data_IF_355753076977
#
_entry.id   IF_355753076977
#
_cell.length_a   1.000
_cell.length_b   1.000
_cell.length_c   1.000
_cell.angle_alpha   90.00
_cell.angle_beta   90.00
_cell.angle_gamma   90.00
#
_symmetry.space_group_name_H-M   'P 1'
#
loop_
_entity.id
_entity.type
_entity.pdbx_description
1 polymer ?
#
# COMPACT_ATOMS: atom_id res chain seq x y z
N UNK A 1 -28.80 23.16 35.85
CA UNK A 1 -27.97 22.74 37.05
C UNK A 1 -28.39 20.56 37.16
N UNK A 2 -29.26 20.15 37.27
CA UNK A 2 -29.78 18.54 37.74
C UNK A 2 -29.50 17.46 36.66
N UNK A 3 -30.12 18.74 35.23
CA UNK A 3 -29.67 17.51 33.76
C UNK A 3 -28.00 17.23 33.11
N UNK A 4 -27.09 18.87 33.98
CA UNK A 4 -25.97 18.75 33.64
C UNK A 4 -25.24 17.67 34.47
N UNK A 5 -25.67 17.51 35.41
CA UNK A 5 -24.87 16.80 36.55
C UNK A 5 -25.42 14.91 36.89
N UNK A 6 -26.68 14.59 35.43
CA UNK A 6 -27.46 13.50 35.57
C UNK A 6 -25.99 13.03 34.00
N UNK A 7 -25.64 14.19 33.01
CA UNK A 7 -25.16 14.11 31.64
C UNK A 7 -23.75 13.56 32.40
N UNK A 8 -23.10 14.12 32.75
CA UNK A 8 -21.70 13.97 33.89
C UNK A 8 -21.55 12.82 34.48
N UNK A 9 -22.78 12.46 35.50
CA UNK A 9 -23.28 10.92 35.93
C UNK A 9 -22.63 9.93 34.54
N UNK A 10 -23.59 10.36 33.50
CA UNK A 10 -23.46 8.63 32.67
C UNK A 10 -22.51 8.75 31.44
N UNK A 11 -21.68 9.92 31.42
CA UNK A 11 -20.05 10.02 30.93
C UNK A 11 -19.69 9.51 31.75
N UNK A 12 -19.39 9.97 32.95
CA UNK A 12 -18.32 8.75 33.97
C UNK A 12 -18.42 7.38 34.23
N UNK A 13 -19.83 6.95 33.81
CA UNK A 13 -20.18 5.51 34.48
C UNK A 13 -19.69 4.74 32.66
N UNK A 14 -19.79 5.31 31.33
CA UNK A 14 -19.36 5.22 30.03
C UNK A 14 -17.92 5.02 29.96
N UNK A 15 -17.17 5.93 30.67
CA UNK A 15 -15.35 6.01 30.76
C UNK A 15 -15.39 5.07 31.51
N UNK A 16 -16.04 4.38 32.96
CA UNK A 16 -15.62 3.57 33.55
C UNK A 16 -15.95 1.87 33.24
N UNK A 17 -16.84 1.81 32.58
CA UNK A 17 -17.24 0.95 31.48
C UNK A 17 -16.26 0.56 30.50
N UNK A 18 -15.91 1.10 29.71
CA UNK A 18 -14.78 1.25 28.72
C UNK A 18 -13.55 0.91 28.93
N UNK A 19 -13.08 1.34 30.08
CA UNK A 19 -11.75 1.07 30.58
C UNK A 19 -11.48 -0.27 31.02
N UNK A 20 -12.51 -1.47 31.70
CA UNK A 20 -12.33 -2.35 31.76
C UNK A 20 -12.18 -3.63 30.69
N UNK A 21 -12.45 -2.53 29.17
CA UNK A 21 -12.39 -3.50 27.79
C UNK A 21 -11.30 -3.42 26.94
N UNK A 22 -10.41 -2.76 27.86
CA UNK A 22 -9.42 -1.71 26.84
C UNK A 22 -7.83 -2.98 26.65
N UNK A 23 -8.44 -3.57 28.20
CA UNK A 23 -7.03 -4.88 28.22
C UNK A 23 -7.21 -5.89 26.97
N UNK A 24 -6.57 -5.39 25.93
CA UNK A 24 -6.80 -6.47 24.80
C UNK A 24 -5.47 -7.27 25.17
N UNK A 25 -5.40 -8.44 25.15
CA UNK A 25 -4.26 -9.43 25.21
C UNK A 25 -3.42 -9.32 23.83
N UNK A 26 -2.58 -8.66 23.58
CA UNK A 26 -1.40 -8.58 22.39
C UNK A 26 -0.82 -10.50 22.05
N UNK A 27 -1.74 -11.19 22.01
CA UNK A 27 -1.34 -12.52 21.39
C UNK A 27 -0.86 -12.41 20.24
N UNK A 28 0.10 -12.30 19.13
CA UNK A 28 0.70 -13.22 18.04
C UNK A 28 0.70 -14.84 18.18
N UNK A 29 -0.22 -15.45 17.79
CA UNK A 29 0.41 -17.25 17.78
C UNK A 29 1.37 -16.71 16.65
N UNK A 30 2.60 -16.90 16.73
CA UNK A 30 3.81 -17.24 16.09
C UNK A 30 2.82 -18.57 15.69
N UNK A 31 2.53 -19.16 14.54
CA UNK A 31 1.83 -19.92 13.37
C UNK A 31 2.88 -20.70 13.35
N UNK A 32 3.91 -21.16 13.67
CA UNK A 32 5.47 -22.00 13.17
C UNK A 32 4.73 -22.67 11.98
N UNK A 33 3.70 -22.99 12.24
CA UNK A 33 3.20 -23.69 10.50
C UNK A 33 4.05 -24.94 10.09
N UNK A 34 3.76 -25.45 8.84
CA UNK A 34 4.66 -25.81 8.27
C UNK A 34 5.98 -24.71 8.31
N UNK A 35 7.15 -25.62 8.17
CA UNK A 35 8.26 -25.21 8.11
C UNK A 35 8.45 -24.01 7.08
N UNK A 36 9.40 -23.01 7.08
CA UNK A 36 8.95 -21.72 5.65
C UNK A 36 9.25 -22.91 4.48
N UNK A 37 8.63 -23.20 3.46
CA UNK A 37 8.79 -23.41 2.00
C UNK A 37 9.27 -22.31 1.51
N UNK A 38 10.60 -22.49 0.86
CA UNK A 38 11.33 -21.88 0.43
C UNK A 38 10.45 -21.80 -1.18
N UNK A 39 10.73 -20.32 -1.62
CA UNK A 39 9.77 -20.30 -3.39
C UNK A 39 10.96 -21.20 -4.12
N UNK A 40 10.10 -22.06 -5.31
CA UNK A 40 11.10 -22.56 -5.89
C UNK A 40 10.72 -22.06 -7.23
N UNK A 41 12.01 -22.18 -7.97
CA UNK A 41 11.80 -21.58 -9.10
C UNK A 41 10.39 -21.75 -10.25
N UNK A 42 10.09 -23.25 -10.27
CA UNK A 42 8.64 -23.80 -11.18
C UNK A 42 7.28 -23.91 -10.35
N UNK A 43 7.66 -22.73 -8.75
CA UNK A 43 6.25 -22.25 -8.26
C UNK A 43 5.03 -21.28 -8.84
N UNK A 44 4.21 -21.52 -8.25
CA UNK A 44 3.34 -19.90 -9.09
C UNK A 44 3.56 -18.86 -8.33
N UNK A 45 4.34 -18.88 -6.75
CA UNK A 45 5.03 -17.41 -6.59
C UNK A 45 5.77 -17.07 -7.37
N UNK A 46 7.11 -17.53 -7.84
CA UNK A 46 8.03 -17.27 -8.82
C UNK A 46 7.64 -17.03 -10.05
N UNK A 47 6.44 -17.78 -10.53
CA UNK A 47 5.99 -17.09 -12.03
C UNK A 47 5.07 -15.54 -11.52
N UNK A 48 4.87 -15.73 -11.25
CA UNK A 48 3.96 -14.57 -10.42
C UNK A 48 5.10 -13.26 -10.28
N UNK A 49 6.28 -13.54 -9.58
CA UNK A 49 7.06 -12.45 -9.16
C UNK A 49 7.52 -12.72 -10.58
N UNK A 50 7.98 -13.02 -11.82
CA UNK A 50 8.65 -13.05 -12.49
C UNK A 50 7.89 -12.14 -13.47
N UNK A 51 6.76 -12.56 -14.12
CA UNK A 51 5.62 -11.52 -14.75
C UNK A 51 5.37 -10.04 -13.65
N UNK A 52 5.46 -10.17 -12.45
CA UNK A 52 5.06 -8.75 -12.12
C UNK A 52 6.38 -7.29 -12.20
N UNK A 53 7.63 -8.16 -12.32
CA UNK A 53 8.63 -7.84 -12.48
C UNK A 53 9.82 -7.92 -13.97
N UNK A 54 9.01 -8.16 -14.46
CA UNK A 54 9.18 -8.32 -15.99
C UNK A 54 9.35 -6.90 -17.00
N UNK A 55 8.37 -6.61 -16.76
CA UNK A 55 8.52 -4.68 -17.37
C UNK A 55 9.47 -4.16 -16.17
N UNK A 56 10.43 -3.18 -16.51
CA UNK A 56 11.46 -2.32 -16.11
C UNK A 56 10.38 -1.05 -16.03
N UNK A 57 9.79 -1.14 -16.72
CA UNK A 57 9.07 0.62 -17.22
C UNK A 57 10.03 1.94 -17.06
N UNK A 58 11.18 1.74 -17.23
CA UNK A 58 12.57 2.53 -16.40
C UNK A 58 12.55 3.98 -17.83
N UNK A 59 12.23 3.90 -19.38
CA UNK A 59 12.76 3.85 -20.39
C UNK A 59 12.22 5.33 -20.58
N UNK A 60 11.05 5.70 -19.79
CA UNK A 60 10.38 7.49 -19.64
C UNK A 60 10.46 7.90 -18.47
N UNK A 61 11.15 7.23 -17.37
CA UNK A 61 11.28 7.80 -16.13
C UNK A 61 11.93 9.37 -15.87
N UNK A 62 12.49 9.89 -17.48
CA UNK A 62 12.87 11.08 -17.96
C UNK A 62 11.37 12.54 -17.77
N UNK A 63 10.29 11.70 -18.51
CA UNK A 63 9.30 12.47 -18.56
C UNK A 63 8.17 12.27 -17.12
N UNK A 64 8.20 11.15 -16.67
CA UNK A 64 6.87 10.94 -15.54
C UNK A 64 8.05 10.75 -13.96
N UNK A 65 9.35 10.21 -13.73
CA UNK A 65 9.76 10.24 -12.96
C UNK A 65 9.77 8.70 -11.95
N UNK A 66 8.83 7.34 -12.75
CA UNK A 66 8.87 6.58 -12.13
C UNK A 66 8.61 5.10 -12.93
N UNK A 67 9.38 4.34 -12.64
CA UNK A 67 9.49 3.08 -13.16
C UNK A 67 8.26 1.67 -12.76
N UNK A 68 7.33 2.43 -12.65
CA UNK A 68 6.13 1.71 -11.89
C UNK A 68 4.81 1.12 -13.12
N UNK A 69 5.04 1.95 -14.24
CA UNK A 69 4.45 2.03 -15.48
C UNK A 69 4.78 2.62 -16.20
N UNK A 70 4.67 2.46 -17.56
CA UNK A 70 5.26 3.12 -18.79
C UNK A 70 4.02 4.40 -19.55
N UNK A 71 4.62 5.25 -19.87
CA UNK A 71 3.57 6.18 -20.92
C UNK A 71 3.42 5.06 -22.44
N UNK A 72 2.12 5.00 -22.40
CA UNK A 72 1.57 4.78 -24.13
C UNK A 72 2.03 5.86 -25.35
N UNK A 73 3.04 5.06 -25.94
CA UNK A 73 2.95 6.01 -27.38
C UNK A 73 1.59 5.84 -27.92
N UNK A 74 1.80 7.09 -29.04
CA UNK A 74 2.28 8.53 -28.70
C UNK A 74 2.30 9.37 -27.63
N UNK A 75 3.38 10.00 -27.02
CA UNK A 75 2.88 11.22 -26.19
C UNK A 75 3.35 12.54 -26.44
N UNK A 76 3.09 13.25 -25.69
CA UNK A 76 3.46 15.32 -26.07
C UNK A 76 4.43 15.39 -24.65
N UNK A 77 5.36 16.15 -25.12
CA UNK A 77 6.35 17.09 -23.86
C UNK A 77 6.73 17.83 -24.22
N UNK A 78 6.75 18.74 -23.24
CA UNK A 78 7.63 20.33 -23.60
C UNK A 78 8.93 19.90 -22.94
N UNK A 79 10.07 20.57 -24.02
CA UNK A 79 11.43 20.59 -23.55
C UNK A 79 11.76 21.44 -23.66
N UNK A 80 12.20 22.65 -22.73
CA UNK A 80 12.34 23.99 -22.94
C UNK A 80 11.86 25.23 -23.70
N UNK A 81 10.27 25.15 -23.55
CA UNK A 81 8.96 25.48 -24.28
C UNK A 81 9.42 25.12 -26.00
N UNK A 82 10.02 23.84 -26.05
CA UNK A 82 9.28 23.46 -27.67
C UNK A 82 8.61 22.29 -27.33
N UNK A 83 7.29 22.05 -27.71
CA UNK A 83 6.26 20.55 -27.96
C UNK A 83 7.12 19.81 -28.49
N UNK A 84 7.66 18.54 -28.34
CA UNK A 84 7.79 17.08 -29.04
C UNK A 84 7.19 16.26 -29.08
N UNK A 85 6.59 15.66 -29.45
CA UNK A 85 5.71 14.25 -29.96
C UNK A 85 6.76 13.27 -29.93
N UNK A 86 6.67 12.67 -28.93
CA UNK A 86 7.46 11.17 -29.02
C UNK A 86 6.77 10.18 -29.37
N UNK A 87 6.65 8.84 -30.06
CA UNK A 87 6.14 8.23 -31.38
C UNK A 87 6.40 6.46 -30.95
N UNK A 88 7.96 6.18 -30.26
CA UNK A 88 8.25 5.28 -30.08
C UNK A 88 9.90 5.41 -29.35
N UNK A 89 9.99 4.70 -28.78
CA UNK A 89 11.01 4.38 -28.12
C UNK A 89 12.69 4.05 -28.76
N UNK A 90 12.56 3.82 -29.72
CA UNK A 90 13.67 4.19 -30.68
C UNK A 90 13.22 5.53 -31.39
#
# INVERSE_FOLDING_TARGET
>A
MKKIFNYAMYVSLLTIALSFTACQDEFEEINTGEAPQAITASSSTADLIQRTSSNDGSGDNIVDGTSCFEINFPYAVEVNGIPLTIDSEE
#
